data_IF_190911736749
#
_entry.id   IF_190911736749
#
_cell.length_a   1.000
_cell.length_b   1.000
_cell.length_c   1.000
_cell.angle_alpha   90.00
_cell.angle_beta   90.00
_cell.angle_gamma   90.00
#
_symmetry.space_group_name_H-M   'P 1'
#
loop_
_entity.id
_entity.type
_entity.pdbx_description
1 polymer ?
#
# COMPACT_ATOMS: atom_id res chain seq x y z
N UNK A 1 -20.63 3.11 8.05
CA UNK A 1 -19.37 3.01 6.71
C UNK A 1 -18.90 1.82 8.02
N UNK A 2 -17.51 0.92 7.09
CA UNK A 2 -16.97 -0.28 7.61
C UNK A 2 -15.50 1.03 8.10
N UNK A 3 -14.49 0.37 8.66
CA UNK A 3 -13.66 0.54 9.18
C UNK A 3 -12.49 0.54 8.08
N UNK A 4 -12.65 -0.06 7.17
CA UNK A 4 -12.08 -0.27 5.37
C UNK A 4 -12.20 0.87 4.70
N UNK A 5 -13.40 1.44 4.73
CA UNK A 5 -13.81 1.73 4.18
C UNK A 5 -13.72 3.34 4.33
N UNK A 6 -13.44 3.26 5.30
CA UNK A 6 -12.92 4.73 6.07
C UNK A 6 -10.97 4.85 5.64
N UNK A 7 -10.42 3.65 5.93
CA UNK A 7 -9.21 3.66 5.55
C UNK A 7 -8.90 4.26 4.03
N UNK A 8 -9.63 3.19 3.22
CA UNK A 8 -9.67 3.92 1.87
C UNK A 8 -9.72 5.00 1.56
N UNK A 9 -11.13 5.55 2.39
CA UNK A 9 -11.44 7.25 1.49
C UNK A 9 -10.34 7.61 2.29
N UNK A 10 -9.53 7.12 3.14
CA UNK A 10 -8.45 8.83 3.38
C UNK A 10 -7.54 8.43 2.16
N UNK A 11 -7.44 7.62 1.96
CA UNK A 11 -6.11 7.03 0.75
C UNK A 11 -6.53 8.12 -0.60
N UNK A 12 -8.11 7.84 -0.84
CA UNK A 12 -8.50 8.55 -1.81
C UNK A 12 -8.50 9.94 -1.87
N UNK A 13 -8.83 10.19 -0.81
CA UNK A 13 -8.75 11.58 -0.61
C UNK A 13 -7.23 12.73 -0.17
N UNK A 14 -6.39 11.74 -0.38
CA UNK A 14 -5.30 12.13 -0.20
C UNK A 14 -4.31 11.94 -1.42
N UNK A 15 -5.11 11.38 -2.74
CA UNK A 15 -5.10 11.37 -4.08
C UNK A 15 -3.81 10.13 -4.00
N UNK A 16 -3.48 9.15 -3.52
CA UNK A 16 -2.62 7.84 -3.25
C UNK A 16 -2.64 7.56 -5.10
N UNK A 17 -2.10 7.54 -5.79
CA UNK A 17 -1.47 7.28 -7.37
C UNK A 17 -1.59 5.56 -7.64
N UNK A 18 -1.28 4.75 -6.91
CA UNK A 18 -1.01 3.31 -6.14
C UNK A 18 -1.04 2.86 -4.63
N UNK A 19 -1.79 1.60 -5.16
CA UNK A 19 -1.75 0.64 -4.25
C UNK A 19 -1.17 -0.55 -4.08
N UNK A 20 0.26 -0.53 -3.39
CA UNK A 20 1.06 -2.44 -4.03
C UNK A 20 0.42 -3.21 -2.91
N UNK A 21 0.27 -4.29 -3.44
CA UNK A 21 -0.65 -5.32 -2.63
C UNK A 21 -0.18 -6.66 -2.38
N UNK A 22 0.28 -7.68 -1.32
CA UNK A 22 0.22 -8.92 -1.23
C UNK A 22 -1.40 -8.94 -1.16
N UNK A 23 -1.81 -9.99 -1.07
CA UNK A 23 -3.51 -10.42 -0.91
C UNK A 23 -3.12 -11.75 0.20
N UNK A 24 -4.02 -11.20 1.14
CA UNK A 24 -4.60 -12.37 2.11
C UNK A 24 -5.55 -12.01 3.24
N UNK A 25 -6.33 -12.98 3.79
CA UNK A 25 -7.33 -12.95 4.74
C UNK A 25 -7.58 -11.69 5.29
N UNK A 26 -6.70 -11.17 5.95
CA UNK A 26 -6.58 -10.19 7.13
C UNK A 26 -6.87 -8.59 6.23
N UNK A 27 -6.47 -8.09 5.21
CA UNK A 27 -6.42 -7.25 4.42
C UNK A 27 -7.36 -7.52 3.09
N UNK A 28 -7.86 -8.47 2.89
CA UNK A 28 -9.19 -8.35 1.98
C UNK A 28 -10.30 -7.25 1.56
N UNK A 29 -10.52 -7.04 3.17
CA UNK A 29 -11.64 -6.06 2.72
C UNK A 29 -11.13 -4.44 2.61
N UNK A 30 -10.11 -3.87 3.32
CA UNK A 30 -9.37 -3.16 3.15
C UNK A 30 -8.96 -2.71 1.52
N UNK A 31 -8.54 -3.88 0.68
CA UNK A 31 -8.11 -4.04 -0.81
C UNK A 31 -9.21 -3.91 -1.14
N UNK A 32 -10.55 -4.52 -1.07
CA UNK A 32 -11.48 -4.18 -1.49
C UNK A 32 -12.27 -2.77 -1.93
N UNK A 33 -12.16 -2.22 -0.73
CA UNK A 33 -12.40 -0.57 -0.64
C UNK A 33 -11.92 0.14 -1.50
N UNK A 34 -10.50 -0.11 -1.86
CA UNK A 34 -9.59 0.41 -1.94
C UNK A 34 -10.11 1.07 -3.62
N UNK A 35 -10.24 -0.48 -4.23
CA UNK A 35 -10.76 -1.04 -5.26
C UNK A 35 -11.97 -0.73 -5.61
N UNK A 36 -12.71 -0.28 -4.96
CA UNK A 36 -14.09 0.78 -4.92
C UNK A 36 -13.65 2.04 -5.36
N UNK A 37 -13.03 2.18 -4.95
CA UNK A 37 -12.29 3.58 -4.78
C UNK A 37 -12.30 4.14 -6.55
N UNK A 38 -10.86 2.87 -6.62
CA UNK A 38 -10.74 3.10 -8.09
C UNK A 38 -11.19 3.08 -9.34
N UNK A 39 -12.51 1.76 -9.28
CA UNK A 39 -13.26 1.57 -9.95
C UNK A 39 -14.17 2.98 -10.37
N UNK A 40 -13.90 4.19 -9.14
CA UNK A 40 -14.92 5.34 -9.51
C UNK A 40 -14.11 6.17 -10.14
N UNK A 41 -12.91 6.48 -9.91
CA UNK A 41 -11.89 7.00 -10.00
C UNK A 41 -10.20 6.33 -10.84
N UNK A 42 -10.13 6.36 -11.81
CA UNK A 42 -8.90 4.59 -12.31
C UNK A 42 -7.62 6.04 -12.13
N UNK A 43 -7.97 7.07 -11.98
CA UNK A 43 -6.88 8.06 -11.78
C UNK A 43 -6.39 7.50 -10.27
N UNK A 44 -6.53 7.23 -9.03
CA UNK A 44 -6.38 6.96 -8.00
C UNK A 44 -6.33 5.13 -7.01
N UNK A 45 -5.63 4.93 -6.41
CA UNK A 45 -5.66 4.01 -5.86
C UNK A 45 -5.66 2.78 -6.75
N UNK A 46 -4.45 2.63 -7.88
CA UNK A 46 -4.27 1.90 -8.81
C UNK A 46 -3.84 0.72 -8.32
N UNK A 47 -4.33 -0.29 -8.37
CA UNK A 47 -3.32 -1.34 -7.64
C UNK A 47 -2.53 -2.33 -8.36
N UNK A 48 -1.53 -2.62 -7.69
CA UNK A 48 -0.30 -3.01 -8.67
C UNK A 48 0.31 -4.45 -7.64
N UNK A 49 -0.43 -5.24 -7.84
CA UNK A 49 0.11 -6.93 -7.23
C UNK A 49 1.05 -7.63 -7.13
N UNK A 50 2.23 -7.53 -6.48
CA UNK A 50 3.47 -7.95 -5.97
C UNK A 50 3.75 -9.28 -5.95
N UNK A 51 4.35 -10.24 -6.26
CA UNK A 51 4.71 -11.42 -5.80
C UNK A 51 5.49 -12.05 -4.65
N UNK A 52 5.86 -11.23 -4.40
CA UNK A 52 6.37 -11.36 -2.86
C UNK A 52 6.52 -9.72 -1.82
N UNK A 53 5.85 -9.72 -0.83
CA UNK A 53 5.85 -8.44 -0.09
C UNK A 53 7.20 -7.71 0.20
N UNK A 54 8.10 -8.23 0.25
CA UNK A 54 9.70 -7.38 0.25
C UNK A 54 9.88 -7.02 -0.98
N UNK A 55 9.34 -7.22 -2.45
CA UNK A 55 9.42 -6.67 -3.25
C UNK A 55 8.70 -5.31 -3.56
N UNK A 56 7.25 -5.45 -3.02
CA UNK A 56 6.17 -4.48 -2.46
C UNK A 56 6.84 -3.26 -2.01
N UNK A 57 7.75 -3.70 -0.37
CA UNK A 57 8.28 -2.67 0.31
C UNK A 57 9.14 -2.15 -0.72
N UNK A 58 10.09 -2.72 -1.44
CA UNK A 58 11.04 -1.98 -2.04
C UNK A 58 11.12 -0.86 -3.08
N UNK A 59 9.46 -1.72 -3.82
CA UNK A 59 8.76 -0.85 -5.02
C UNK A 59 8.08 0.43 -4.34
N UNK A 60 7.36 0.44 -2.79
CA UNK A 60 7.03 1.71 -2.53
C UNK A 60 8.39 2.99 -2.21
N UNK A 61 9.46 1.94 -1.69
CA UNK A 61 10.39 3.28 -1.52
C UNK A 61 11.16 3.80 -2.48
N UNK A 62 10.90 2.73 -4.11
CA UNK A 62 11.87 3.49 -5.05
C UNK A 62 10.72 4.18 -5.51
N UNK A 63 9.25 4.06 -5.63
CA UNK A 63 8.73 5.49 -6.21
C UNK A 63 8.33 6.30 -5.19
N UNK A 64 8.56 6.77 -3.60
CA UNK A 64 8.88 7.64 -3.02
C UNK A 64 9.72 8.43 -3.35
N UNK A 65 10.92 8.30 -3.93
CA UNK A 65 11.97 8.72 -4.35
C UNK A 65 12.18 9.30 -5.62
N UNK A 66 11.05 8.95 -6.51
CA UNK A 66 11.03 9.66 -8.13
C UNK A 66 9.86 9.96 -7.51
N UNK A 67 8.64 10.04 -7.02
CA UNK A 67 7.51 11.36 -7.02
C UNK A 67 7.51 11.84 -5.80
N UNK A 68 7.80 11.88 -4.95
CA UNK A 68 8.35 13.04 -3.50
C UNK A 68 6.69 12.42 -2.81
N UNK A 69 6.03 11.52 -3.12
CA UNK A 69 4.97 11.04 -2.42
C UNK A 69 5.12 9.80 -1.32
N UNK A 70 4.28 9.87 -0.98
CA UNK A 70 4.69 8.34 0.27
C UNK A 70 3.93 7.46 -0.76
N UNK A 71 4.47 5.83 -0.65
CA UNK A 71 3.60 4.90 -1.40
C UNK A 71 3.23 4.11 -0.59
N UNK A 72 2.35 3.55 -0.92
CA UNK A 72 1.19 2.64 0.12
C UNK A 72 1.13 1.35 -0.15
N UNK A 73 1.89 0.29 0.48
CA UNK A 73 1.39 -1.23 0.63
C UNK A 73 0.63 -1.71 1.62
N UNK A 74 -0.25 -2.56 1.31
CA UNK A 74 -1.35 -3.72 1.50
C UNK A 74 -0.81 -4.86 1.59
N UNK A 75 -0.65 -5.46 2.81
CA UNK A 75 -0.19 -7.39 2.96
C UNK A 75 -1.23 -7.40 4.31
N UNK A 76 -0.92 -8.75 4.33
CA UNK A 76 -1.72 -9.31 5.50
C UNK A 76 -0.98 -9.50 6.62
N UNK A 77 -1.41 -9.98 7.61
CA UNK A 77 -0.97 -9.97 8.88
C UNK A 77 -0.03 -10.89 8.97
N UNK A 78 0.87 -11.21 9.97
CA UNK A 78 1.66 -12.67 10.19
C UNK A 78 2.94 -12.34 9.30
N UNK A 79 2.99 -13.54 8.59
CA UNK A 79 4.26 -13.91 8.16
C UNK A 79 4.29 -13.01 6.83
N UNK A 80 3.34 -11.95 6.12
CA UNK A 80 2.91 -11.13 5.37
C UNK A 80 3.61 -10.18 5.66
N UNK A 81 3.48 -9.49 6.86
CA UNK A 81 3.74 -8.33 7.53
C UNK A 81 5.22 -8.58 8.01
N UNK A 82 5.96 -9.39 7.88
CA UNK A 82 7.41 -9.67 8.52
C UNK A 82 8.14 -9.79 7.66
N UNK A 83 7.65 -10.30 5.93
CA UNK A 83 8.28 -9.93 4.70
C UNK A 83 8.81 -8.17 4.34
N UNK A 84 7.79 -7.65 4.90
CA UNK A 84 7.92 -6.32 4.78
C UNK A 84 9.63 -5.83 5.59
N UNK A 85 10.11 -6.53 6.60
CA UNK A 85 10.50 -5.53 7.35
C UNK A 85 12.06 -5.18 6.69
N UNK A 86 12.47 -6.08 5.83
CA UNK A 86 13.85 -5.68 5.36
C UNK A 86 13.53 -3.95 4.35
N UNK A 87 12.32 -3.71 3.42
CA UNK A 87 12.11 -3.26 3.14
C UNK A 87 11.49 -1.34 4.19
N UNK A 88 11.19 -1.77 4.87
CA UNK A 88 10.63 -0.78 6.00
C UNK A 88 11.85 -0.26 6.62
N UNK A 89 13.32 -1.25 6.97
CA UNK A 89 14.47 -0.87 7.36
C UNK A 89 14.98 0.43 6.37
N UNK A 90 15.31 -0.51 4.93
CA UNK A 90 15.88 0.69 3.97
C UNK A 90 15.43 2.07 3.77
N UNK A 91 13.77 2.40 3.78
CA UNK A 91 12.70 3.20 4.22
C UNK A 91 13.54 4.15 5.01
N UNK A 92 13.37 3.44 6.18
CA UNK A 92 13.05 4.04 7.24
C UNK A 92 15.19 5.01 7.90
N UNK A 93 16.64 4.03 7.45
CA UNK A 93 17.37 4.74 6.88
C UNK A 93 17.86 5.85 6.51
N UNK A 94 17.09 5.61 5.29
CA UNK A 94 17.17 6.89 3.74
C UNK A 94 16.12 8.13 3.88
N UNK A 95 15.32 7.54 5.18
CA UNK A 95 14.35 8.68 5.64
C UNK A 95 13.03 8.76 4.34
N UNK A 96 12.68 7.65 3.66
CA UNK A 96 12.11 7.82 2.29
C UNK A 96 10.64 7.75 3.36
N UNK A 97 9.47 8.21 2.58
CA UNK A 97 7.99 8.18 3.35
C UNK A 97 7.39 6.71 2.68
N UNK A 98 6.92 5.67 3.59
CA UNK A 98 6.07 4.87 3.40
C UNK A 98 4.95 4.42 4.35
N UNK A 99 3.75 3.91 3.67
CA UNK A 99 2.95 3.47 4.25
C UNK A 99 2.74 1.87 4.16
N UNK A 100 2.50 1.25 5.33
CA UNK A 100 2.46 -0.32 5.32
C UNK A 100 1.21 -0.39 6.20
N UNK A 101 0.67 -1.26 6.02
CA UNK A 101 -1.17 -1.90 6.39
C UNK A 101 -0.81 -3.09 6.38
#
# INVERSE_FOLDING_TARGET
MKLSDFVADFFAKEKFDFVYIFTGGAIAHVIDSCWNYHKKDESILKPICVLHEQAGSMAIDAYARVSDKPGLMLVTSGPGATNLLTGIACSFYDSIPGIYI
#
